data_IF_475640867320
#
_entry.id   IF_475640867320
#
_cell.length_a   1.000
_cell.length_b   1.000
_cell.length_c   1.000
_cell.angle_alpha   90.00
_cell.angle_beta   90.00
_cell.angle_gamma   90.00
#
_symmetry.space_group_name_H-M   'P 1'
#
loop_
_entity.id
_entity.type
_entity.pdbx_description
1 polymer ?
#
# COMPACT_ATOMS: atom_id res chain seq x y z
N UNK A 1 -11.72 -7.10 -0.84
CA UNK A 1 -11.11 -7.44 -1.91
C UNK A 1 -10.13 -6.42 -2.22
N UNK A 2 -8.73 -6.50 -2.19
CA UNK A 2 -7.88 -5.20 -2.68
C UNK A 2 -6.64 -5.90 -3.25
N UNK A 3 -6.73 -4.95 -4.93
CA UNK A 3 -5.44 -5.21 -5.23
C UNK A 3 -4.30 -5.09 -5.11
N UNK A 4 -3.40 -5.86 -5.78
CA UNK A 4 -1.67 -5.66 -5.11
C UNK A 4 -0.96 -5.34 -6.07
N UNK A 5 -0.48 -3.86 -6.55
CA UNK A 5 1.02 -3.93 -7.73
C UNK A 5 2.03 -4.86 -7.79
N UNK A 6 1.71 -5.88 -8.66
CA UNK A 6 3.27 -6.39 -8.87
C UNK A 6 4.12 -6.23 -9.83
N UNK A 7 5.51 -5.90 -10.20
CA UNK A 7 5.69 -5.97 -10.82
C UNK A 7 6.31 -7.26 -11.32
N UNK A 8 6.25 -7.70 -12.48
CA UNK A 8 6.48 -8.34 -13.45
C UNK A 8 7.49 -8.36 -14.47
N UNK A 9 8.20 -9.14 -14.98
CA UNK A 9 9.53 -8.93 -15.94
C UNK A 9 8.33 -8.18 -17.40
N UNK A 10 7.02 -8.25 -17.89
CA UNK A 10 6.87 -7.68 -19.15
C UNK A 10 5.66 -6.26 -18.49
N UNK A 11 5.94 -6.14 -17.34
CA UNK A 11 5.19 -4.66 -16.98
C UNK A 11 4.82 -5.05 -15.17
N UNK A 12 3.47 -4.38 -14.92
CA UNK A 12 2.83 -4.49 -13.76
C UNK A 12 1.44 -5.16 -13.95
N UNK A 13 1.44 -6.14 -12.83
CA UNK A 13 -0.20 -7.04 -13.22
C UNK A 13 -0.43 -6.54 -11.23
N UNK A 14 -2.02 -6.52 -11.76
CA UNK A 14 -2.77 -6.30 -10.02
C UNK A 14 -3.21 -7.54 -9.46
N UNK A 15 -3.08 -8.37 -8.90
CA UNK A 15 -3.51 -9.50 -8.87
C UNK A 15 -4.36 -9.42 -7.27
N UNK A 16 -5.49 -9.78 -7.11
CA UNK A 16 -6.28 -9.26 -5.47
C UNK A 16 -6.39 -10.39 -4.75
N UNK A 17 -6.36 -9.68 -3.32
CA UNK A 17 -6.45 -10.80 -2.08
C UNK A 17 -7.83 -10.17 -1.95
N UNK A 18 -8.17 -12.05 -1.74
CA UNK A 18 -9.59 -11.74 -1.21
C UNK A 18 -9.61 -11.51 -0.10
N UNK A 19 -11.12 -11.13 0.67
CA UNK A 19 -11.53 -10.90 2.31
C UNK A 19 -10.48 -10.88 2.69
N UNK A 20 -9.84 -9.81 2.39
CA UNK A 20 -8.48 -9.38 3.41
C UNK A 20 -9.09 -9.20 4.37
N UNK A 21 -10.27 -8.51 4.96
CA UNK A 21 -11.00 -8.21 6.27
C UNK A 21 -11.03 -9.19 7.38
N UNK A 22 -11.03 -10.16 6.51
CA UNK A 22 -11.22 -11.82 7.47
C UNK A 22 -9.97 -12.29 7.62
N UNK A 23 -8.97 -11.64 7.49
CA UNK A 23 -7.65 -12.40 7.46
C UNK A 23 -6.51 -11.65 8.49
N UNK A 24 -6.04 -12.53 9.06
CA UNK A 24 -5.14 -12.24 10.10
C UNK A 24 -4.06 -11.42 9.70
N UNK A 25 -2.78 -10.97 10.26
CA UNK A 25 -1.83 -10.11 9.50
C UNK A 25 -0.57 -11.74 9.04
N UNK A 26 -0.40 -12.46 9.77
CA UNK A 26 0.54 -13.81 8.98
C UNK A 26 -0.36 -14.59 8.02
N UNK A 27 -1.14 -14.91 8.17
CA UNK A 27 -2.29 -15.38 6.81
C UNK A 27 -2.36 -14.46 5.86
N UNK A 28 -2.17 -13.43 5.97
CA UNK A 28 -2.36 -12.40 4.49
C UNK A 28 -1.13 -12.36 4.19
N UNK A 29 0.25 -11.81 4.68
CA UNK A 29 1.75 -12.33 4.36
C UNK A 29 2.44 -13.39 3.25
N UNK A 30 1.07 -14.68 4.20
CA UNK A 30 1.84 -16.07 3.26
C UNK A 30 0.44 -15.75 2.13
N UNK A 31 -0.42 -15.51 1.69
CA UNK A 31 -1.51 -15.36 1.11
C UNK A 31 -0.59 -14.17 -0.55
N UNK A 32 -0.45 -13.18 0.33
CA UNK A 32 0.62 -12.58 -0.29
C UNK A 32 1.36 -13.15 -1.00
N UNK A 33 2.44 -13.58 -0.34
CA UNK A 33 3.80 -14.36 -0.94
C UNK A 33 3.28 -15.35 -2.20
N UNK A 34 2.44 -15.94 -1.89
CA UNK A 34 1.65 -17.23 -2.86
C UNK A 34 1.25 -16.58 -3.98
N UNK A 35 0.15 -15.20 -4.11
CA UNK A 35 0.33 -14.34 -5.18
C UNK A 35 1.06 -13.50 -6.15
N UNK A 36 2.16 -12.83 -5.40
CA UNK A 36 3.32 -12.23 -5.78
C UNK A 36 3.74 -13.54 -6.52
N UNK A 37 4.30 -14.54 -6.49
CA UNK A 37 4.85 -16.01 -6.95
C UNK A 37 4.33 -16.08 -8.30
N UNK A 38 2.92 -16.33 -8.17
CA UNK A 38 2.22 -16.42 -9.19
C UNK A 38 2.16 -15.62 -10.34
N UNK A 39 1.96 -14.21 -9.80
CA UNK A 39 2.08 -13.31 -10.97
C UNK A 39 3.37 -13.29 -11.61
N UNK A 40 4.17 -13.05 -10.82
CA UNK A 40 6.04 -12.98 -11.19
C UNK A 40 5.64 -14.52 -12.72
N UNK A 41 5.38 -15.47 -12.26
CA UNK A 41 5.68 -16.46 -12.65
C UNK A 41 4.14 -16.89 -14.27
N UNK A 42 3.10 -15.48 -14.27
CA UNK A 42 2.46 -15.68 -14.96
C UNK A 42 1.34 -16.84 -14.73
N UNK A 43 0.88 -16.96 -13.45
CA UNK A 43 0.09 -18.29 -12.90
C UNK A 43 -1.08 -17.88 -12.60
N UNK A 44 -0.87 -16.49 -13.06
CA UNK A 44 -2.52 -15.82 -11.88
C UNK A 44 -3.57 -16.41 -12.77
N UNK A 45 -5.13 -17.25 -12.27
CA UNK A 45 -6.11 -16.72 -12.94
C UNK A 45 -7.05 -15.95 -13.08
N UNK A 46 -8.08 -16.09 -13.68
CA UNK A 46 -8.72 -14.67 -14.31
C UNK A 46 -9.60 -14.24 -13.05
N UNK A 47 -9.55 -15.22 -11.95
CA UNK A 47 -10.19 -14.82 -10.77
C UNK A 47 -9.64 -13.89 -9.50
N UNK A 48 -8.41 -14.66 -9.51
CA UNK A 48 -7.21 -13.75 -9.20
C UNK A 48 -6.53 -12.48 -9.78
N UNK A 49 -6.89 -11.76 -10.87
CA UNK A 49 -6.92 -10.85 -11.61
C UNK A 49 -7.95 -9.84 -11.87
N UNK A 50 -8.74 -10.21 -11.35
CA UNK A 50 -9.94 -8.87 -11.42
C UNK A 50 -10.71 -8.79 -10.07
N UNK A 51 -11.59 -7.84 -10.01
CA UNK A 51 -12.64 -7.44 -9.25
C UNK A 51 -11.90 -7.11 -8.14
N UNK A 52 -10.75 -6.16 -7.58
CA UNK A 52 -10.43 -5.79 -6.51
C UNK A 52 -11.28 -4.60 -6.24
N UNK A 53 -11.64 -3.78 -5.17
CA UNK A 53 -12.36 -2.42 -4.85
C UNK A 53 -11.49 -1.04 -4.95
N UNK A 54 -9.97 -1.86 -4.53
CA UNK A 54 -9.08 -0.97 -4.27
C UNK A 54 -7.60 -1.55 -4.56
N UNK A 55 -6.25 -0.87 -4.68
CA UNK A 55 -5.27 -1.27 -5.26
C UNK A 55 -4.13 -0.64 -3.75
N UNK A 56 -3.39 -1.20 -3.57
CA UNK A 56 -2.11 -0.63 -3.15
C UNK A 56 -0.77 -0.96 -3.83
N UNK A 57 0.18 0.01 -3.86
CA UNK A 57 1.04 0.42 -4.67
C UNK A 57 2.45 0.62 -4.13
N UNK A 58 3.41 -0.46 -4.26
CA UNK A 58 4.79 0.66 -3.53
C UNK A 58 5.72 0.63 -4.94
N UNK A 59 6.37 1.98 -4.72
CA UNK A 59 6.80 2.53 -5.81
C UNK A 59 7.66 2.81 -4.80
N UNK A 60 8.23 3.09 -3.91
CA UNK A 60 9.37 3.60 -2.59
C UNK A 60 10.79 1.96 -3.07
N UNK A 61 10.25 0.89 -3.38
CA UNK A 61 11.34 -0.02 -4.25
C UNK A 61 12.23 0.24 -5.72
N UNK A 62 11.85 1.28 -6.24
CA UNK A 62 12.41 1.90 -6.92
C UNK A 62 13.27 3.20 -6.69
N UNK A 63 13.07 3.82 -4.61
CA UNK A 63 13.73 4.73 -4.48
C UNK A 63 12.79 6.26 -4.80
N UNK A 64 11.31 6.26 -5.44
CA UNK A 64 10.48 6.99 -5.22
C UNK A 64 9.96 7.73 -4.15
N UNK A 65 10.54 9.21 -3.65
CA UNK A 65 10.02 9.27 -2.79
C UNK A 65 8.85 10.14 -2.55
N UNK A 66 8.06 10.65 -3.79
CA UNK A 66 6.79 10.72 -3.40
C UNK A 66 5.70 10.12 -5.27
N UNK A 67 4.26 10.28 -5.33
CA UNK A 67 3.94 9.82 -6.17
C UNK A 67 2.75 9.79 -6.09
N UNK A 68 1.53 10.05 -7.35
CA UNK A 68 -0.21 10.25 -7.09
C UNK A 68 -0.36 9.16 -8.27
N UNK A 69 -0.07 7.79 -7.98
CA UNK A 69 -1.10 7.04 -8.85
C UNK A 69 -2.41 7.06 -9.05
N UNK A 70 -2.51 6.85 -10.52
CA UNK A 70 -4.15 6.23 -10.81
C UNK A 70 -4.73 5.23 -10.71
N UNK A 71 -5.83 4.96 -10.07
CA UNK A 71 -6.89 3.79 -9.50
C UNK A 71 -7.28 3.48 -11.09
N UNK A 72 -7.16 1.85 -10.92
CA UNK A 72 -7.82 1.46 -12.32
C UNK A 72 -8.91 1.37 -12.74
N UNK A 73 -9.35 1.37 -13.33
CA UNK A 73 -10.95 1.95 -14.02
C UNK A 73 -12.26 1.57 -13.17
N UNK A 74 -12.24 -0.01 -12.62
CA UNK A 74 -13.57 0.06 -11.65
C UNK A 74 -12.45 -0.15 -10.18
N UNK A 75 -11.74 0.35 -9.91
CA UNK A 75 -11.72 0.84 -8.15
C UNK A 75 -11.74 2.16 -8.45
N UNK A 76 -11.84 2.55 -6.61
CA UNK A 76 -12.30 3.75 -6.11
C UNK A 76 -10.61 4.64 -5.44
N UNK A 77 -10.17 3.55 -5.15
CA UNK A 77 -8.78 4.34 -4.61
C UNK A 77 -7.59 3.44 -4.81
N UNK A 78 -6.48 4.16 -4.80
CA UNK A 78 -4.75 3.37 -5.31
C UNK A 78 -4.42 4.69 -3.80
N UNK A 79 -3.77 2.98 -2.85
CA UNK A 79 -2.88 3.46 -1.85
C UNK A 79 -0.87 3.18 -2.51
N UNK A 80 -0.84 4.36 -2.33
CA UNK A 80 0.99 4.40 -2.83
C UNK A 80 1.84 4.68 -1.63
N UNK A 81 3.12 3.57 -1.34
CA UNK A 81 4.31 3.51 -0.10
C UNK A 81 5.38 4.21 -1.28
N UNK A 82 5.72 5.02 -0.64
CA UNK A 82 7.24 5.94 -1.34
C UNK A 82 8.49 5.34 -0.28
N UNK A 83 9.39 5.39 -0.33
CA UNK A 83 10.93 4.89 -0.31
C UNK A 83 11.16 5.78 0.88
N UNK A 84 11.54 4.81 2.02
CA UNK A 84 11.88 5.32 3.34
C UNK A 84 12.95 5.55 3.21
N UNK A 85 13.24 7.15 3.81
CA UNK A 85 14.13 8.09 3.77
C UNK A 85 14.49 8.22 5.05
N UNK A 86 15.77 8.55 5.67
CA UNK A 86 16.36 9.49 6.85
C UNK A 86 16.37 10.66 6.75
N UNK A 87 15.67 11.00 7.67
CA UNK A 87 15.76 12.63 7.82
C UNK A 87 16.29 12.92 9.59
N UNK A 88 16.30 14.30 9.58
CA UNK A 88 16.23 15.08 10.97
C UNK A 88 15.35 15.38 11.58
N UNK A 89 14.45 14.79 12.87
CA UNK A 89 13.64 15.16 13.26
C UNK A 89 14.08 15.75 15.18
N UNK A 90 13.31 16.97 14.98
CA UNK A 90 14.02 17.26 16.56
C UNK A 90 12.82 16.47 17.64
N UNK A 91 13.88 16.01 18.60
CA UNK A 91 13.38 15.40 19.60
C UNK A 91 13.83 16.36 20.88
N UNK A 92 12.07 16.68 21.66
CA UNK A 92 11.89 17.66 23.03
C UNK A 92 13.02 17.08 23.86
N UNK A 93 12.78 15.52 23.86
CA UNK A 93 13.19 14.24 24.98
C UNK A 93 14.88 15.02 25.02
N UNK A 94 15.95 14.49 24.05
CA UNK A 94 17.50 15.29 23.75
C UNK A 94 17.76 16.31 23.56
N UNK A 95 16.58 17.04 23.30
CA UNK A 95 17.18 18.76 22.73
C UNK A 95 18.16 18.70 21.39
N UNK A 96 17.95 17.43 20.39
CA UNK A 96 18.58 18.14 19.41
C UNK A 96 18.06 17.15 18.27
N UNK A 97 18.30 17.40 17.28
CA UNK A 97 17.73 16.43 15.98
C UNK A 97 18.54 15.31 15.83
N UNK A 98 17.65 14.15 15.92
CA UNK A 98 17.87 12.73 16.03
C UNK A 98 17.28 12.67 14.37
N UNK A 99 18.64 11.08 13.56
CA UNK A 99 17.52 10.41 12.74
C UNK A 99 16.46 9.70 12.77
N UNK A 100 16.01 9.78 11.94
CA UNK A 100 14.22 8.75 11.79
C UNK A 100 14.37 8.68 10.36
N UNK A 101 13.73 7.42 10.38
CA UNK A 101 12.93 6.92 8.63
C UNK A 101 11.88 7.28 8.85
N UNK A 102 11.57 7.90 7.25
CA UNK A 102 10.51 8.03 7.34
C UNK A 102 10.09 8.10 6.16
N UNK A 103 8.46 7.53 5.75
CA UNK A 103 8.18 7.65 4.51
C UNK A 103 6.70 8.11 4.25
N UNK A 104 6.87 8.35 2.58
CA UNK A 104 5.22 9.20 2.32
C UNK A 104 4.40 7.92 2.02
N UNK A 105 3.30 8.33 2.46
CA UNK A 105 1.77 7.27 2.16
C UNK A 105 0.81 8.51 1.26
N UNK A 106 0.78 7.79 -0.45
CA UNK A 106 -0.16 9.28 -0.83
C UNK A 106 -1.56 8.08 -0.78
N UNK A 107 -2.89 8.41 -1.24
CA UNK A 107 -3.88 8.14 -1.34
C UNK A 107 -4.31 8.75 -2.54
N UNK A 108 -4.77 8.25 -3.93
CA UNK A 108 -5.50 9.17 -4.82
C UNK A 108 -6.89 8.19 -4.47
N UNK A 109 -7.94 8.92 -4.45
CA UNK A 109 -8.95 8.69 -4.88
C UNK A 109 -10.19 9.45 -5.69
N UNK A 110 -11.24 8.51 -6.20
CA UNK A 110 -12.53 8.97 -7.34
C UNK A 110 -13.44 10.24 -5.74
N UNK A 111 -13.21 11.30 -5.80
CA UNK A 111 -13.71 12.31 -4.89
C UNK A 111 -15.15 12.40 -5.11
N UNK A 112 -16.06 11.68 -6.22
CA UNK A 112 -17.57 11.27 -6.25
C UNK A 112 -17.92 10.47 -5.38
N UNK A 113 -16.84 9.88 -5.12
CA UNK A 113 -16.98 8.91 -4.08
C UNK A 113 -16.90 8.57 -2.77
N UNK A 114 -15.22 9.47 -2.66
CA UNK A 114 -15.06 9.63 -0.95
C UNK A 114 -14.79 10.94 -1.19
N UNK A 115 -14.76 11.91 -0.11
CA UNK A 115 -14.57 12.95 0.25
C UNK A 115 -13.10 12.96 0.99
N UNK A 116 -12.52 14.40 1.38
CA UNK A 116 -11.37 14.91 1.37
C UNK A 116 -11.63 14.02 2.99
N UNK A 117 -12.29 14.59 3.96
CA UNK A 117 -12.20 13.81 5.41
C UNK A 117 -11.98 12.65 5.40
N UNK A 118 -13.18 11.50 5.06
CA UNK A 118 -13.00 10.14 4.71
C UNK A 118 -11.40 9.87 4.20
N UNK A 119 -10.86 9.86 3.26
CA UNK A 119 -10.00 9.65 2.41
C UNK A 119 -8.17 10.59 3.77
N UNK A 120 -9.13 11.44 4.66
CA UNK A 120 -7.68 12.03 5.99
C UNK A 120 -7.93 10.96 6.76
N UNK A 121 -8.95 10.73 7.15
CA UNK A 121 -9.44 9.45 8.59
C UNK A 121 -8.78 8.30 7.99
N UNK A 122 -8.45 8.04 6.87
CA UNK A 122 -7.80 6.63 6.53
C UNK A 122 -6.72 6.84 6.19
N UNK A 123 -5.74 7.85 5.87
CA UNK A 123 -4.27 7.84 5.96
C UNK A 123 -4.09 7.96 7.23
N UNK A 124 -4.26 8.66 7.92
CA UNK A 124 -4.21 8.98 9.80
C UNK A 124 -4.39 7.78 10.32
N UNK A 125 -5.42 7.03 9.90
CA UNK A 125 -5.68 5.08 10.85
C UNK A 125 -4.18 4.48 10.28
N UNK A 126 -4.12 4.16 9.09
CA UNK A 126 -2.56 3.88 8.04
C UNK A 126 -1.45 3.91 9.24
N UNK A 127 -1.54 5.44 9.05
CA UNK A 127 -0.22 6.39 9.79
C UNK A 127 -0.01 5.70 11.23
N UNK A 128 -1.00 5.62 11.72
CA UNK A 128 -1.06 5.50 13.19
C UNK A 128 -0.97 3.89 13.89
N UNK A 129 -1.32 2.69 12.51
CA UNK A 129 -1.28 1.39 12.92
C UNK A 129 0.06 1.15 12.97
N UNK A 130 0.95 1.70 11.46
CA UNK A 130 2.50 1.54 11.00
C UNK A 130 3.48 1.77 11.60
N UNK A 131 3.08 3.11 12.65
CA UNK A 131 3.41 3.25 14.10
C UNK A 131 3.64 1.68 14.87
N UNK A 132 3.24 0.98 15.58
CA UNK A 132 2.88 -0.19 16.77
C UNK A 132 2.54 -1.26 15.60
N UNK A 133 3.06 -1.55 14.18
CA UNK A 133 2.51 -2.84 13.60
C UNK A 133 2.54 -4.36 14.42
N UNK A 134 3.66 -4.11 15.62
CA UNK A 134 3.57 -5.55 16.44
C UNK A 134 2.32 -5.72 17.18
N UNK A 135 1.41 -4.53 16.78
CA UNK A 135 0.06 -4.56 17.92
C UNK A 135 -1.06 -5.05 16.87
N UNK A 136 -0.76 -5.55 15.65
CA UNK A 136 -1.78 -6.03 14.25
C UNK A 136 -1.42 -7.68 13.99
#
# INVERSE_FOLDING_TARGET
DIGIAVQVEDGVVVPVLRNVDQLRVPELAEEYGQLVRQARNRKLTLEQAQGGIATVTNFGTFGLKWGTPIPLPNETLILGLAAGIKQPRWSEEVGAFVPVTETEICLTFDHRVVDGGGAGLLLQRIGTLLQSPEKL
#
